data_IF_817051495980
#
_entry.id   IF_817051495980
#
_cell.length_a   1.000
_cell.length_b   1.000
_cell.length_c   1.000
_cell.angle_alpha   90.00
_cell.angle_beta   90.00
_cell.angle_gamma   90.00
#
_symmetry.space_group_name_H-M   'P 1'
#
loop_
_entity.id
_entity.type
_entity.pdbx_description
1 polymer ?
#
# COMPACT_ATOMS: atom_id res chain seq x y z
N UNK A 1 4.43 7.42 -14.46
CA UNK A 1 4.25 6.48 -13.68
C UNK A 1 4.78 6.89 -12.06
N UNK A 2 3.91 6.39 -10.94
CA UNK A 2 4.37 7.69 -10.17
C UNK A 2 4.28 6.29 -8.76
N UNK A 3 5.60 6.19 -7.96
CA UNK A 3 5.51 5.10 -6.74
C UNK A 3 5.65 5.18 -5.56
N UNK A 4 4.63 4.61 -4.52
CA UNK A 4 4.47 5.27 -3.14
C UNK A 4 4.88 4.03 -2.37
N UNK A 5 5.95 3.48 -1.49
CA UNK A 5 5.72 2.65 -0.72
C UNK A 5 5.75 2.99 0.76
N UNK A 6 4.82 1.56 1.54
CA UNK A 6 6.00 1.51 2.98
C UNK A 6 6.24 0.63 3.48
N UNK A 7 7.44 1.04 4.32
CA UNK A 7 8.60 -0.60 4.38
C UNK A 7 7.63 -0.62 5.80
N UNK A 8 7.22 -2.00 6.57
CA UNK A 8 7.20 -2.42 7.61
C UNK A 8 7.77 -3.68 8.35
N UNK A 9 8.82 -3.50 9.11
CA UNK A 9 9.23 -4.04 9.35
C UNK A 9 8.52 -4.76 10.99
N UNK A 10 7.46 -5.37 10.37
CA UNK A 10 6.82 -6.65 11.70
C UNK A 10 6.96 -6.63 13.11
N UNK A 11 8.20 -6.64 13.30
CA UNK A 11 9.17 -6.75 14.87
C UNK A 11 8.87 -5.91 15.68
N UNK A 12 8.79 -4.47 14.46
CA UNK A 12 8.52 -3.01 15.34
C UNK A 12 7.12 -3.21 15.46
N UNK A 13 6.10 -3.88 15.30
CA UNK A 13 4.80 -3.74 15.73
C UNK A 13 4.09 -4.05 16.89
N UNK A 14 3.52 -3.42 17.81
CA UNK A 14 3.21 -3.91 18.79
C UNK A 14 2.49 -5.29 18.84
N UNK A 15 2.49 -6.17 19.64
CA UNK A 15 1.76 -7.63 19.42
C UNK A 15 0.14 -7.45 19.01
N UNK A 16 -0.60 -6.61 19.35
CA UNK A 16 -1.69 -6.57 19.52
C UNK A 16 -2.17 -6.08 18.13
N UNK A 17 -1.17 -5.31 17.31
CA UNK A 17 -1.48 -4.49 16.04
C UNK A 17 -1.09 -5.68 14.91
N UNK A 18 -0.40 -6.93 15.35
CA UNK A 18 0.03 -7.60 14.58
C UNK A 18 -0.90 -8.73 13.38
N UNK A 19 -1.95 -8.74 14.46
CA UNK A 19 -3.01 -9.77 13.98
C UNK A 19 -2.93 -9.34 12.41
N UNK A 20 -3.36 -10.05 11.44
CA UNK A 20 -3.08 -9.91 9.70
C UNK A 20 -4.77 -9.45 9.34
N UNK A 21 -5.61 -9.62 10.32
CA UNK A 21 -6.44 -8.91 9.75
C UNK A 21 -7.03 -7.45 10.32
N UNK A 22 -5.75 -6.62 11.27
CA UNK A 22 -5.94 -5.66 11.34
C UNK A 22 -4.51 -4.72 10.61
N UNK A 23 -3.66 -5.57 10.85
CA UNK A 23 -2.25 -5.22 10.19
C UNK A 23 -2.28 -4.34 8.63
N UNK A 24 -2.30 -5.71 8.02
CA UNK A 24 -2.74 -5.05 6.41
C UNK A 24 -3.37 -4.13 6.00
N UNK A 25 -4.89 -4.14 6.61
CA UNK A 25 -5.44 -3.14 6.16
C UNK A 25 -5.08 -2.06 7.00
N UNK A 26 -4.60 -1.83 7.96
CA UNK A 26 -4.25 -0.74 8.55
C UNK A 26 -2.62 0.06 7.77
N UNK A 27 -2.01 -0.64 7.53
CA UNK A 27 -0.95 -0.34 6.74
C UNK A 27 -1.25 0.09 4.99
N UNK A 28 -2.00 -0.59 4.31
CA UNK A 28 -2.55 -0.36 3.19
C UNK A 28 -3.48 1.52 3.27
N UNK A 29 -4.02 1.95 4.93
CA UNK A 29 -4.50 2.85 5.43
C UNK A 29 -3.97 3.51 5.14
N UNK A 30 -2.37 3.60 5.85
CA UNK A 30 -1.84 4.49 5.94
C UNK A 30 -1.20 4.93 4.57
N UNK A 31 -0.47 3.88 3.78
CA UNK A 31 -0.08 4.65 2.50
C UNK A 31 -1.10 4.94 1.39
N UNK A 32 -2.63 4.27 1.40
CA UNK A 32 -3.33 5.39 0.70
C UNK A 32 -4.00 6.97 1.10
N UNK A 33 -3.92 6.74 2.74
CA UNK A 33 -3.88 8.14 2.63
C UNK A 33 -2.60 9.42 2.56
N UNK A 34 -1.68 8.64 2.47
CA UNK A 34 -0.11 9.12 2.01
C UNK A 34 -0.59 10.03 0.98
N UNK A 35 -0.63 8.39 -0.02
CA UNK A 35 -1.09 9.03 -1.75
C UNK A 35 -2.13 10.07 -1.71
N UNK A 36 -3.78 9.96 -1.20
CA UNK A 36 -3.94 10.54 -1.93
C UNK A 36 -3.99 12.38 -1.29
N UNK A 37 -3.63 12.33 -0.12
CA UNK A 37 -3.24 14.29 0.52
C UNK A 37 -2.42 14.58 -0.61
N UNK A 38 -1.60 14.01 -1.78
CA UNK A 38 -0.77 14.58 -2.37
C UNK A 38 -1.37 15.01 -3.65
N UNK A 39 -2.78 15.16 -3.86
CA UNK A 39 -3.72 15.40 -4.54
C UNK A 39 -4.33 15.97 -4.69
N UNK A 40 -4.84 16.98 -5.19
CA UNK A 40 -6.69 18.31 -5.27
C UNK A 40 -7.51 17.57 -5.56
N UNK A 41 -7.90 16.46 -4.69
CA UNK A 41 -9.22 15.28 -5.07
C UNK A 41 -10.16 16.40 -5.49
N UNK A 42 -10.45 17.46 -5.52
CA UNK A 42 -11.40 18.38 -6.15
C UNK A 42 -11.32 18.49 -7.66
N UNK A 43 -10.04 18.09 -8.18
CA UNK A 43 -9.63 17.87 -9.66
C UNK A 43 -9.90 16.88 -10.60
N UNK A 44 -10.56 15.50 -9.75
CA UNK A 44 -11.20 14.13 -10.27
C UNK A 44 -12.42 13.92 -9.95
N UNK A 45 -12.81 13.19 -10.74
CA UNK A 45 -14.14 12.77 -11.00
C UNK A 45 -14.05 11.38 -10.26
N UNK A 46 -13.48 10.28 -10.09
CA UNK A 46 -13.26 9.41 -9.51
C UNK A 46 -11.80 8.57 -9.20
N UNK A 47 -11.86 7.73 -8.35
CA UNK A 47 -10.77 7.11 -8.19
C UNK A 47 -11.16 5.56 -7.86
N UNK A 48 -10.11 4.73 -8.81
CA UNK A 48 -10.25 3.62 -9.23
C UNK A 48 -8.79 2.84 -8.27
N UNK A 49 -9.06 1.70 -7.17
CA UNK A 49 -8.12 0.91 -6.58
C UNK A 49 -8.07 0.01 -7.35
N UNK A 50 -7.19 -0.42 -7.46
CA UNK A 50 -7.10 -1.90 -8.18
C UNK A 50 -6.13 -2.92 -6.91
N UNK A 51 -6.20 -4.15 -6.40
CA UNK A 51 -6.03 -4.95 -5.54
C UNK A 51 -5.76 -6.28 -6.35
N UNK A 52 -5.04 -6.91 -6.25
CA UNK A 52 -4.52 -8.00 -6.30
C UNK A 52 -5.72 -9.13 -5.29
N UNK A 53 -6.44 -10.42 -5.46
CA UNK A 53 -6.66 -11.54 -5.26
C UNK A 53 -5.80 -11.65 -3.56
N UNK A 54 -6.52 -11.62 -2.78
CA UNK A 54 -5.75 -12.23 -1.39
C UNK A 54 -6.87 -13.42 -0.89
N UNK A 55 -5.63 -14.44 -0.54
CA UNK A 55 -6.22 -15.50 -0.57
C UNK A 55 -7.05 -16.02 0.45
N UNK A 56 -7.29 -15.47 1.33
CA UNK A 56 -7.49 -15.84 2.31
C UNK A 56 -8.92 -14.83 2.39
N UNK A 57 -10.24 -15.20 2.79
CA UNK A 57 -11.50 -14.48 2.22
C UNK A 57 -11.77 -13.65 3.50
N UNK A 58 -11.18 -13.96 4.99
CA UNK A 58 -11.31 -12.75 6.48
C UNK A 58 -10.36 -12.00 5.31
N UNK A 59 -9.25 -12.46 5.37
CA UNK A 59 -8.59 -10.94 5.27
C UNK A 59 -8.46 -10.09 3.90
N UNK A 60 -9.46 -10.87 3.08
CA UNK A 60 -9.69 -9.86 1.38
C UNK A 60 -10.87 -8.71 2.49
N UNK A 61 -11.94 -9.32 3.46
CA UNK A 61 -13.17 -8.60 3.78
C UNK A 61 -12.48 -7.20 4.66
N UNK A 62 -11.71 -7.99 5.08
CA UNK A 62 -10.70 -6.58 6.32
C UNK A 62 -9.86 -5.69 5.41
N UNK A 63 -9.26 -5.37 4.19
CA UNK A 63 -8.88 -5.15 3.13
C UNK A 63 -9.81 -4.12 2.81
N UNK A 64 -11.04 -4.92 2.11
CA UNK A 64 -12.06 -4.43 1.16
C UNK A 64 -12.46 -3.09 2.24
N UNK A 65 -12.67 -3.20 3.27
CA UNK A 65 -13.61 -2.83 4.18
C UNK A 65 -12.11 -1.49 4.92
N UNK A 66 -10.85 -1.48 4.71
CA UNK A 66 -10.30 -0.69 4.80
C UNK A 66 -9.86 0.46 4.43
N UNK A 67 -10.07 -0.07 2.79
CA UNK A 67 -9.64 0.78 1.40
C UNK A 67 -11.27 1.42 1.33
N UNK A 68 -12.36 0.89 1.22
CA UNK A 68 -13.15 1.92 1.20
C UNK A 68 -13.84 2.84 2.41
N UNK A 69 -13.31 2.22 3.67
CA UNK A 69 -13.28 3.17 4.61
C UNK A 69 -12.73 4.83 4.73
N UNK A 70 -11.33 4.23 4.23
CA UNK A 70 -10.16 5.43 4.02
C UNK A 70 -10.87 5.89 2.90
N UNK A 71 -11.04 5.64 1.72
CA UNK A 71 -11.71 6.45 0.36
C UNK A 71 -12.73 7.53 0.79
N UNK A 72 -14.23 6.54 1.39
CA UNK A 72 -15.02 7.22 1.90
C UNK A 72 -15.09 8.54 2.80
N UNK A 73 -13.69 8.57 3.66
CA UNK A 73 -13.49 9.72 4.53
C UNK A 73 -12.76 10.78 4.33
N UNK A 74 -12.01 10.77 2.68
CA UNK A 74 -11.04 11.25 2.03
C UNK A 74 -11.74 11.77 0.86
N UNK A 75 -12.17 11.47 0.28
CA UNK A 75 -12.49 11.51 -0.76
C UNK A 75 -13.95 12.58 -0.67
N UNK A 76 -14.29 14.05 -1.53
CA UNK A 76 -14.95 14.48 -1.58
C UNK A 76 -16.26 13.60 -1.78
N UNK A 77 -18.20 14.28 -1.16
CA UNK A 77 -18.79 13.38 -0.88
C UNK A 77 -19.33 13.06 -2.69
N UNK A 78 -19.01 14.29 -3.42
CA UNK A 78 -19.83 14.06 -4.97
C UNK A 78 -18.35 13.50 -5.82
N UNK A 79 -17.16 12.48 -5.37
CA UNK A 79 -16.17 12.25 -6.30
C UNK A 79 -16.77 10.29 -6.12
N UNK A 80 -16.36 9.88 -7.00
CA UNK A 80 -16.96 8.45 -6.90
C UNK A 80 -15.64 7.11 -6.65
N UNK A 81 -15.63 6.12 -6.22
CA UNK A 81 -14.57 5.70 -6.09
C UNK A 81 -14.81 4.05 -6.42
N UNK A 82 -14.05 3.31 -6.42
CA UNK A 82 -13.76 2.53 -7.37
C UNK A 82 -13.07 1.04 -6.93
N UNK A 83 -13.28 -0.10 -6.44
CA UNK A 83 -12.36 -1.12 -6.00
C UNK A 83 -12.67 -2.23 -6.29
N UNK A 84 -11.39 -2.92 -7.25
CA UNK A 84 -11.69 -3.40 -8.52
C UNK A 84 -10.19 -5.21 -8.14
N UNK A 85 -10.62 -6.32 -7.91
CA UNK A 85 -10.20 -7.60 -7.77
C UNK A 85 -9.84 -7.78 -8.54
N UNK A 86 -8.80 -8.26 -9.15
CA UNK A 86 -8.07 -9.39 -10.52
C UNK A 86 -6.68 -10.05 -9.75
N UNK A 87 -6.77 -10.81 -10.67
CA UNK A 87 -5.48 -11.90 -10.45
C UNK A 87 -4.41 -11.24 -11.44
N UNK A 88 -3.12 -10.71 -10.29
CA UNK A 88 -2.09 -10.19 -11.09
C UNK A 88 -1.60 -10.81 -12.24
N UNK A 89 -1.75 -12.14 -12.11
CA UNK A 89 -1.02 -12.32 -13.98
C UNK A 89 -1.94 -12.02 -14.77
N UNK A 90 -3.23 -11.59 -15.09
CA UNK A 90 -4.52 -10.80 -15.63
C UNK A 90 -4.25 -9.31 -15.55
N UNK A 91 -3.84 -8.56 -14.64
CA UNK A 91 -3.75 -6.83 -14.78
C UNK A 91 -2.31 -6.28 -14.76
N UNK A 92 -1.73 -5.63 -15.89
CA UNK A 92 -0.78 -5.31 -15.87
C UNK A 92 -0.30 -4.31 -15.02
N UNK A 93 -1.48 -3.45 -14.25
CA UNK A 93 -1.03 -2.73 -12.95
C UNK A 93 -0.84 -3.27 -11.73
N UNK A 94 -1.34 -4.64 -11.45
CA UNK A 94 -0.91 -5.62 -10.81
C UNK A 94 0.70 -5.81 -10.59
N UNK A 95 0.84 -6.14 -11.79
CA UNK A 95 2.19 -7.01 -12.35
C UNK A 95 3.56 -5.80 -11.98
N UNK A 96 3.11 -4.14 -12.30
CA UNK A 96 4.06 -3.39 -12.15
C UNK A 96 4.28 -3.02 -11.04
N UNK A 97 2.95 -2.99 -9.96
CA UNK A 97 3.28 -3.01 -8.68
C UNK A 97 4.15 -3.87 -7.73
N UNK A 98 3.80 -5.64 -8.32
CA UNK A 98 4.63 -6.70 -7.66
C UNK A 98 5.99 -6.24 -8.24
N UNK A 99 6.42 -6.19 -9.44
CA UNK A 99 7.80 -5.77 -9.36
C UNK A 99 8.04 -4.67 -8.82
N UNK A 100 7.60 -3.33 -8.51
CA UNK A 100 8.09 -2.70 -7.92
C UNK A 100 8.27 -2.73 -6.19
N UNK A 101 7.22 -3.41 -5.51
CA UNK A 101 7.11 -3.81 -4.15
C UNK A 101 8.58 -5.13 -4.37
N UNK A 102 8.61 -5.34 -5.13
CA UNK A 102 9.97 -6.64 -5.08
C UNK A 102 11.16 -6.18 -5.35
N UNK A 103 11.40 -5.03 -6.04
CA UNK A 103 12.87 -4.32 -6.18
C UNK A 103 13.16 -3.74 -5.01
N UNK A 104 11.60 -2.83 -3.92
CA UNK A 104 11.83 -2.39 -3.29
C UNK A 104 12.32 -3.09 -1.94
N UNK A 105 11.58 -3.97 -1.51
CA UNK A 105 12.23 -4.78 -1.16
C UNK A 105 13.32 -5.50 -1.11
N UNK A 106 14.17 -5.92 -2.14
CA UNK A 106 15.25 -6.59 -2.22
C UNK A 106 16.56 -5.33 -1.93
N UNK A 107 16.06 -3.86 -2.20
CA UNK A 107 16.80 -2.85 -1.58
C UNK A 107 16.88 -3.29 0.11
N UNK A 108 15.78 -2.63 0.83
CA UNK A 108 15.61 -3.21 2.04
C UNK A 108 16.40 -4.36 2.79
N UNK A 109 16.01 -5.25 2.13
CA UNK A 109 16.27 -6.88 3.14
C UNK A 109 17.42 -7.02 2.52
N UNK A 110 18.53 -6.56 1.28
CA UNK A 110 20.07 -7.23 1.20
C UNK A 110 20.85 -5.68 0.91
N UNK A 111 20.32 -4.92 1.00
CA UNK A 111 21.22 -3.70 0.12
C UNK A 111 21.19 -3.99 -1.46
N UNK A 112 20.46 -4.57 -2.17
CA UNK A 112 20.68 -4.75 -3.63
C UNK A 112 20.38 -3.69 -4.27
N UNK A 113 20.46 -2.80 -4.97
CA UNK A 113 19.66 -2.12 -5.83
C UNK A 113 19.56 -2.36 -6.94
N UNK A 114 20.18 -3.21 -7.86
CA UNK A 114 20.20 -3.31 -9.20
C UNK A 114 18.61 -2.97 -9.62
N UNK A 115 17.84 -3.58 -8.94
CA UNK A 115 16.34 -3.19 -9.51
C UNK A 115 15.99 -2.18 -8.98
N UNK A 116 16.25 -1.63 -7.83
CA UNK A 116 15.94 -0.60 -7.58
C UNK A 116 16.26 0.51 -8.16
N UNK A 117 17.48 0.96 -9.07
CA UNK A 117 17.79 1.81 -9.76
C UNK A 117 17.43 1.83 -11.10
N UNK A 118 16.64 0.33 -11.84
CA UNK A 118 15.88 0.92 -12.95
C UNK A 118 14.52 1.60 -12.55
N UNK A 119 14.01 1.48 -11.31
CA UNK A 119 12.66 2.13 -11.10
C UNK A 119 12.82 3.51 -10.02
N UNK A 120 13.77 3.77 -10.31
CA UNK A 120 14.32 5.12 -8.65
C UNK A 120 13.50 6.48 -9.59
N UNK A 121 13.82 6.77 -10.61
CA UNK A 121 13.21 7.78 -11.06
C UNK A 121 11.77 8.10 -10.85
N UNK A 122 10.97 6.40 -10.96
CA UNK A 122 9.31 6.74 -10.91
C UNK A 122 9.32 6.61 -9.00
N UNK A 123 9.90 6.14 -7.63
CA UNK A 123 9.98 6.21 -6.89
C UNK A 123 10.02 7.65 -6.13
N UNK A 124 8.52 7.82 -6.08
CA UNK A 124 8.09 9.35 -5.09
C UNK A 124 8.47 9.43 -3.50
N UNK A 125 8.23 8.36 -3.30
CA UNK A 125 8.09 7.97 -1.78
C UNK A 125 8.34 6.75 -0.96
N UNK A 126 9.31 6.70 -0.58
CA UNK A 126 9.23 5.58 0.28
C UNK A 126 9.95 5.57 1.98
N UNK A 127 9.37 4.77 3.02
CA UNK A 127 9.33 5.14 4.30
C UNK A 127 9.18 4.01 5.18
N UNK A 128 10.24 3.96 6.37
CA UNK A 128 9.70 2.97 7.16
C UNK A 128 8.90 3.56 7.97
N UNK A 129 7.47 2.97 8.20
CA UNK A 129 6.53 3.53 9.08
C UNK A 129 6.85 3.44 10.62
N UNK A 130 7.92 2.23 11.21
CA UNK A 130 8.47 2.58 12.47
C UNK A 130 9.86 3.16 12.42
N UNK A 131 10.00 4.18 11.78
CA UNK A 131 11.68 4.73 12.07
C UNK A 131 11.86 5.89 13.38
N UNK A 132 11.17 5.99 13.75
CA UNK A 132 11.36 6.62 15.09
C UNK A 132 10.95 5.99 16.15
N UNK A 133 10.82 4.45 15.89
CA UNK A 133 10.53 3.40 17.35
C UNK A 133 11.86 2.87 17.30
N UNK A 134 12.02 2.44 18.41
CA UNK A 134 13.29 1.49 18.86
C UNK A 134 13.16 0.07 19.33
N UNK A 135 11.64 0.33 19.96
CA UNK A 135 11.31 -1.13 20.62
C UNK A 135 11.06 -2.14 19.31
N UNK A 136 11.52 -3.33 19.40
CA UNK A 136 11.46 -4.26 18.89
C UNK A 136 10.33 -5.93 19.56
N UNK A 137 9.45 -6.28 19.24
CA UNK A 137 8.47 -7.22 20.29
C UNK A 137 9.20 -8.86 19.53
N UNK A 138 9.47 -9.74 20.37
CA UNK A 138 9.57 -10.76 20.06
C UNK A 138 8.35 -11.79 19.90
#
# INVERSE_FOLDING_TARGET
MRIDAVIVEKRKAHPTARQETEFYPRMLGYLLRHVLKQYSLSQYTEVIVFTDRIPVKGKRNAVEKAVKVTLSKMLPKTMRYRLLHHDSKSNFQLQIADYCNWAIYRKWDRNNLRSYDLIKSAVESEFDIFEAGTITYY
#
